data_IF_046450155739
#
_entry.id   IF_046450155739
#
_cell.length_a   1.000
_cell.length_b   1.000
_cell.length_c   1.000
_cell.angle_alpha   90.00
_cell.angle_beta   90.00
_cell.angle_gamma   90.00
#
_symmetry.space_group_name_H-M   'P 1'
#
loop_
_entity.id
_entity.type
_entity.pdbx_description
1 polymer ?
#
# COMPACT_ATOMS: atom_id res chain seq x y z
N UNK A 1 -8.60 -14.09 -31.42
CA UNK A 1 -7.16 -14.73 -30.96
C UNK A 1 -6.96 -13.44 -29.76
N UNK A 2 -6.01 -12.72 -30.16
CA UNK A 2 -5.37 -11.16 -29.77
C UNK A 2 -5.97 -10.45 -28.95
N UNK A 3 -7.28 -9.95 -29.01
CA UNK A 3 -8.12 -9.20 -28.13
C UNK A 3 -8.86 -9.84 -27.51
N UNK A 4 -9.14 -11.24 -27.23
CA UNK A 4 -9.29 -11.83 -25.99
C UNK A 4 -8.11 -12.25 -24.95
N UNK A 5 -6.69 -12.32 -25.67
CA UNK A 5 -6.02 -11.77 -25.28
C UNK A 5 -5.28 -10.65 -24.35
N UNK A 6 -5.60 -10.03 -24.82
CA UNK A 6 -5.52 -8.54 -24.37
C UNK A 6 -6.65 -7.92 -23.54
N UNK A 7 -7.89 -8.85 -23.68
CA UNK A 7 -9.11 -8.22 -22.41
C UNK A 7 -8.69 -9.52 -21.31
N UNK A 8 -8.03 -10.70 -21.23
CA UNK A 8 -7.39 -11.22 -20.11
C UNK A 8 -6.16 -10.63 -19.52
N UNK A 9 -5.47 -9.92 -20.21
CA UNK A 9 -4.24 -9.12 -19.85
C UNK A 9 -4.64 -8.09 -19.03
N UNK A 10 -5.84 -7.08 -19.58
CA UNK A 10 -6.25 -6.08 -18.23
C UNK A 10 -7.29 -6.63 -17.54
N UNK A 11 -7.63 -7.28 -17.69
CA UNK A 11 -8.75 -7.70 -16.62
C UNK A 11 -7.78 -8.47 -15.46
N UNK A 12 -6.97 -9.19 -15.84
CA UNK A 12 -5.30 -9.81 -14.70
C UNK A 12 -5.03 -8.28 -14.00
N UNK A 13 -4.83 -7.25 -14.81
CA UNK A 13 -4.10 -6.23 -13.95
C UNK A 13 -5.05 -5.77 -13.48
N UNK A 14 -6.38 -5.45 -13.74
CA UNK A 14 -7.44 -5.34 -12.69
C UNK A 14 -7.35 -6.17 -11.50
N UNK A 15 -7.22 -7.20 -11.46
CA UNK A 15 -7.43 -7.79 -9.85
C UNK A 15 -6.20 -7.69 -9.42
N UNK A 16 -4.90 -7.80 -10.30
CA UNK A 16 -3.37 -7.24 -9.28
C UNK A 16 -3.79 -5.86 -8.75
N UNK A 17 -4.34 -4.66 -9.27
CA UNK A 17 -3.97 -3.43 -9.34
C UNK A 17 -5.45 -3.18 -8.02
N UNK A 18 -6.37 -4.23 -8.04
CA UNK A 18 -7.87 -3.80 -7.13
C UNK A 18 -6.77 -4.77 -5.58
N UNK A 19 -6.36 -5.87 -5.81
CA UNK A 19 -5.16 -6.78 -4.41
C UNK A 19 -4.74 -5.87 -3.91
N UNK A 20 -4.16 -5.01 -4.26
CA UNK A 20 -2.95 -3.70 -4.03
C UNK A 20 -3.86 -2.70 -3.35
N UNK A 21 -4.85 -2.32 -3.37
CA UNK A 21 -5.36 -1.16 -2.93
C UNK A 21 -6.47 -1.74 -1.93
N UNK A 22 -6.34 -2.99 -1.88
CA UNK A 22 -7.74 -3.98 -1.30
C UNK A 22 -6.66 -4.04 0.42
N UNK A 23 -5.47 -4.29 0.38
CA UNK A 23 -4.75 -4.42 0.93
C UNK A 23 -4.37 -4.10 1.75
N UNK A 24 -3.88 -2.53 1.33
CA UNK A 24 -3.27 -1.19 2.20
C UNK A 24 -4.50 -1.06 2.67
N UNK A 25 -6.10 -0.76 2.15
CA UNK A 25 -7.21 -0.28 2.92
C UNK A 25 -7.79 -1.46 3.98
N UNK A 26 -7.51 -1.99 4.01
CA UNK A 26 -7.82 -3.10 5.08
C UNK A 26 -7.78 -2.44 6.52
N UNK A 27 -9.21 -3.03 7.23
CA UNK A 27 -8.59 -2.71 8.89
C UNK A 27 -7.58 -3.95 9.15
N UNK A 28 -6.29 -3.65 9.68
CA UNK A 28 -5.58 -5.19 10.26
C UNK A 28 -6.15 -5.56 11.34
N UNK A 29 -7.19 -4.80 12.24
CA UNK A 29 -7.41 -5.41 13.41
C UNK A 29 -8.77 -6.29 13.54
N UNK A 30 -9.00 -5.70 12.10
CA UNK A 30 -10.49 -6.32 11.63
C UNK A 30 -10.24 -7.83 11.37
N UNK A 31 -9.15 -7.41 10.59
CA UNK A 31 -8.58 -8.96 9.44
C UNK A 31 -8.23 -9.69 10.69
N UNK A 32 -7.74 -9.71 11.56
CA UNK A 32 -6.81 -10.44 12.73
C UNK A 32 -7.81 -11.42 13.75
N UNK A 33 -8.97 -10.45 14.34
CA UNK A 33 -10.28 -11.02 14.58
C UNK A 33 -10.63 -11.81 13.42
N UNK A 34 -10.89 -11.38 12.42
CA UNK A 34 -12.04 -12.43 11.56
C UNK A 34 -10.80 -13.83 10.94
N UNK A 35 -9.68 -13.91 11.15
CA UNK A 35 -8.51 -14.99 10.83
C UNK A 35 -8.61 -15.66 12.46
N UNK A 36 -8.90 -15.09 13.37
CA UNK A 36 -8.59 -15.86 14.72
C UNK A 36 -10.06 -16.49 15.22
N UNK A 37 -11.73 -16.00 14.08
CA UNK A 37 -12.32 -16.73 14.25
C UNK A 37 -12.50 -17.67 13.25
N UNK A 38 -11.38 -18.01 12.37
CA UNK A 38 -11.50 -19.42 11.94
C UNK A 38 -11.18 -19.53 10.04
N UNK A 39 -11.78 -17.99 9.60
CA UNK A 39 -12.33 -17.43 8.23
C UNK A 39 -10.60 -17.89 7.60
N UNK A 40 -10.61 -18.92 6.80
CA UNK A 40 -9.29 -18.98 5.67
C UNK A 40 -9.07 -18.08 5.16
N UNK A 41 -9.56 -17.27 4.25
CA UNK A 41 -9.64 -16.34 3.59
C UNK A 41 -8.75 -15.26 4.60
N UNK A 42 -9.63 -14.50 5.31
CA UNK A 42 -8.89 -13.59 6.09
C UNK A 42 -7.79 -14.28 6.94
N UNK A 43 -7.36 -15.50 7.05
CA UNK A 43 -6.01 -15.43 7.49
C UNK A 43 -5.16 -15.80 6.54
N UNK A 44 -5.11 -15.70 5.37
CA UNK A 44 -4.62 -15.73 4.01
C UNK A 44 -4.03 -14.29 3.32
N UNK A 45 -5.00 -13.53 4.15
CA UNK A 45 -4.82 -12.06 3.80
C UNK A 45 -3.84 -11.54 4.62
N UNK A 46 -4.39 -11.81 6.02
CA UNK A 46 -3.34 -11.43 7.63
C UNK A 46 -1.75 -11.74 7.05
N UNK A 47 -1.41 -13.33 6.36
CA UNK A 47 -0.20 -13.15 6.29
C UNK A 47 0.19 -12.35 5.12
N UNK A 48 -0.41 -11.90 4.22
CA UNK A 48 0.26 -11.25 2.69
C UNK A 48 0.50 -9.25 3.77
N UNK A 49 -0.34 -8.82 4.76
CA UNK A 49 -0.49 -7.93 5.44
C UNK A 49 0.91 -7.53 6.08
N UNK A 50 0.96 -8.85 6.74
CA UNK A 50 2.45 -8.68 7.65
C UNK A 50 3.62 -9.13 7.13
N UNK A 51 3.73 -8.70 5.39
CA UNK A 51 5.19 -8.68 5.06
C UNK A 51 4.72 -7.51 3.65
N UNK A 52 3.94 -6.18 3.68
CA UNK A 52 3.91 -5.43 2.69
C UNK A 52 4.82 -5.36 1.65
N UNK A 53 5.68 -5.07 1.87
CA UNK A 53 7.06 -4.91 1.32
C UNK A 53 7.06 -6.42 -0.15
N UNK A 54 7.11 -7.31 0.64
CA UNK A 54 7.21 -8.64 -0.70
C UNK A 54 5.82 -8.72 -1.09
N UNK A 55 4.67 -8.12 -0.43
CA UNK A 55 3.40 -8.53 -0.97
C UNK A 55 4.02 -7.27 -2.48
N UNK A 56 3.49 -6.33 -2.43
CA UNK A 56 3.70 -4.93 -3.22
C UNK A 56 4.35 -5.07 -4.37
N UNK A 57 5.82 -5.64 -3.66
CA UNK A 57 6.78 -6.18 -4.90
C UNK A 57 6.45 -7.25 -5.53
N UNK A 58 5.63 -8.24 -5.00
CA UNK A 58 4.56 -9.52 -6.46
C UNK A 58 4.04 -8.97 -7.45
N UNK A 59 3.03 -8.21 -6.39
CA UNK A 59 2.16 -7.20 -7.34
C UNK A 59 2.27 -6.69 -8.39
N UNK A 60 3.13 -5.44 -7.87
CA UNK A 60 4.11 -4.36 -8.97
C UNK A 60 4.94 -5.78 -10.25
N UNK A 61 5.82 -6.89 -9.86
CA UNK A 61 5.93 -7.40 -10.95
C UNK A 61 4.74 -8.25 -11.86
N UNK A 62 3.78 -8.63 -11.19
CA UNK A 62 2.42 -9.10 -11.63
C UNK A 62 1.96 -7.91 -12.79
N UNK A 63 1.64 -7.02 -12.37
CA UNK A 63 1.03 -5.95 -12.85
C UNK A 63 2.21 -5.54 -14.51
N UNK A 64 3.06 -4.93 -14.00
CA UNK A 64 4.50 -4.60 -14.98
C UNK A 64 4.16 -5.51 -15.83
N UNK A 65 4.66 -7.08 -15.67
CA UNK A 65 4.29 -8.17 -16.28
C UNK A 65 3.56 -8.11 -17.25
N UNK A 66 2.22 -8.19 -16.46
CA UNK A 66 0.70 -8.00 -17.55
C UNK A 66 0.89 -7.13 -18.43
N UNK A 67 1.55 -5.74 -18.25
CA UNK A 67 1.51 -4.73 -19.20
C UNK A 67 2.36 -4.74 -20.40
N UNK A 68 3.58 -5.11 -20.16
CA UNK A 68 4.44 -5.43 -21.11
C UNK A 68 4.45 -6.36 -22.27
N UNK A 69 3.79 -7.75 -20.86
CA UNK A 69 3.12 -8.73 -22.24
C UNK A 69 1.81 -8.25 -23.26
N UNK A 70 1.14 -7.10 -23.04
CA UNK A 70 -0.30 -6.65 -23.30
C UNK A 70 0.65 -5.70 -24.53
N UNK A 71 1.41 -4.61 -24.27
CA UNK A 71 1.82 -4.05 -25.44
C UNK A 71 2.47 -5.06 -26.52
N UNK A 72 3.70 -5.81 -26.09
CA UNK A 72 4.58 -6.66 -26.80
C UNK A 72 3.28 -7.22 -27.88
N UNK A 73 2.50 -8.28 -27.17
CA UNK A 73 1.64 -8.63 -28.42
C UNK A 73 0.52 -7.62 -28.98
N UNK A 74 0.35 -6.63 -28.70
CA UNK A 74 -0.70 -5.72 -29.08
C UNK A 74 -0.06 -5.17 -30.32
N UNK A 75 1.17 -4.54 -30.35
CA UNK A 75 2.33 -4.12 -31.02
C UNK A 75 2.48 -5.33 -32.50
N UNK A 76 2.79 -6.48 -32.13
CA UNK A 76 3.06 -7.28 -33.01
C UNK A 76 1.80 -7.78 -33.89
N UNK A 77 0.39 -8.00 -33.06
CA UNK A 77 -0.80 -8.59 -33.80
C UNK A 77 -1.08 -7.77 -34.14
N UNK A 78 -1.56 -5.97 -34.01
CA UNK A 78 -2.20 -5.25 -34.63
C UNK A 78 -1.64 -4.23 -35.73
N UNK A 79 -0.68 -4.38 -35.75
CA UNK A 79 -0.05 -2.95 -36.34
C UNK A 79 0.01 -3.37 -38.04
N UNK A 80 0.57 -4.73 -38.12
CA UNK A 80 0.08 -4.89 -39.94
C UNK A 80 -1.22 -4.61 -40.25
N UNK A 81 -2.42 -4.82 -39.33
CA UNK A 81 -3.59 -4.80 -40.39
C UNK A 81 -4.35 -3.81 -40.23
N UNK A 82 -3.77 -2.36 -39.36
CA UNK A 82 -3.49 -0.98 -38.93
C UNK A 82 -2.78 -0.39 -40.48
N UNK A 83 -1.38 -1.04 -40.82
CA UNK A 83 -1.11 -0.08 -41.91
C UNK A 83 -1.69 -0.76 -43.48
N UNK A 84 -1.79 -1.91 -43.65
CA UNK A 84 -2.60 -2.34 -44.34
C UNK A 84 -3.77 -1.60 -44.78
N UNK A 85 -4.48 -1.56 -43.79
CA UNK A 85 -5.92 -0.65 -43.96
C UNK A 85 -5.65 0.44 -44.14
N UNK A 86 -4.80 1.38 -43.54
CA UNK A 86 -3.79 2.85 -44.24
C UNK A 86 -3.62 2.89 -45.40
N UNK A 87 -2.77 2.07 -45.69
CA UNK A 87 -2.07 2.03 -47.45
C UNK A 87 -3.54 1.81 -48.29
N UNK A 88 -4.34 0.82 -47.69
CA UNK A 88 -5.38 0.83 -48.67
C UNK A 88 -6.61 1.98 -48.79
N UNK A 89 -6.33 3.17 -47.95
CA UNK A 89 -6.60 4.84 -48.29
C UNK A 89 -6.10 5.31 -48.88
N UNK A 90 -5.30 4.92 -50.20
CA UNK A 90 -4.27 5.47 -51.02
C UNK A 90 -2.65 6.69 -49.91
N UNK A 91 -2.65 5.89 -48.94
CA UNK A 91 -1.83 6.99 -48.15
C UNK A 91 -0.42 7.30 -48.91
N UNK A 92 0.57 7.83 -49.77
CA UNK A 92 1.37 7.50 -50.20
C UNK A 92 3.07 7.79 -48.84
N UNK A 93 2.99 6.99 -48.17
CA UNK A 93 3.99 7.28 -46.96
C UNK A 93 4.74 5.83 -46.83
N UNK A 94 5.49 5.40 -46.90
CA UNK A 94 7.01 4.38 -46.51
C UNK A 94 6.19 3.27 -45.78
N UNK A 95 5.90 1.81 -45.98
CA UNK A 95 5.56 1.23 -45.37
C UNK A 95 6.25 1.45 -43.67
N UNK A 96 7.56 1.12 -43.85
CA UNK A 96 8.45 0.83 -42.49
C UNK A 96 7.74 2.48 -42.01
N UNK A 97 7.78 3.66 -42.10
CA UNK A 97 7.17 4.75 -41.07
C UNK A 97 6.15 4.10 -41.06
N UNK A 98 4.68 3.68 -41.44
CA UNK A 98 3.49 4.25 -41.15
C UNK A 98 4.20 2.62 -40.10
N UNK A 99 4.66 1.09 -40.14
CA UNK A 99 4.49 0.28 -39.22
C UNK A 99 5.34 1.23 -37.90
N UNK A 100 6.35 1.90 -37.67
CA UNK A 100 6.77 2.97 -36.59
C UNK A 100 5.76 3.65 -35.67
N UNK A 101 4.19 4.46 -36.87
CA UNK A 101 3.56 4.95 -35.97
C UNK A 101 2.12 4.12 -35.63
N UNK A 102 1.91 2.95 -36.39
CA UNK A 102 1.10 2.00 -35.80
C UNK A 102 1.05 1.53 -34.50
N UNK A 103 2.45 1.45 -34.15
CA UNK A 103 3.07 0.73 -33.04
C UNK A 103 2.81 1.39 -31.85
N UNK A 104 2.86 3.06 -32.05
CA UNK A 104 2.98 4.14 -31.18
C UNK A 104 1.64 4.49 -31.14
N UNK A 105 0.52 4.45 -31.85
CA UNK A 105 -0.85 4.30 -31.83
C UNK A 105 -1.49 3.49 -31.00
N UNK A 106 -1.64 1.87 -31.48
CA UNK A 106 -1.42 1.16 -31.14
C UNK A 106 -1.08 1.45 -29.32
N UNK A 107 0.06 0.95 -28.97
CA UNK A 107 0.26 1.21 -27.80
C UNK A 107 -0.13 2.45 -26.58
N UNK A 108 -0.18 3.61 -27.34
CA UNK A 108 -1.78 4.85 -26.61
C UNK A 108 -2.43 3.82 -26.08
N UNK A 109 -3.31 3.95 -27.47
CA UNK A 109 -4.71 2.88 -27.20
C UNK A 109 -4.73 2.25 -25.98
N UNK A 110 -3.92 0.94 -26.13
CA UNK A 110 -4.33 0.35 -25.26
C UNK A 110 -3.19 0.15 -24.07
N UNK A 111 -2.70 1.60 -23.98
CA UNK A 111 -2.19 2.09 -22.54
C UNK A 111 -2.97 3.23 -21.83
N UNK A 112 -3.92 4.07 -22.44
CA UNK A 112 -5.20 4.01 -22.18
C UNK A 112 -6.30 2.96 -21.96
N UNK A 113 -6.68 2.11 -22.29
CA UNK A 113 -7.98 1.26 -21.96
C UNK A 113 -7.15 0.30 -20.77
N UNK A 114 -5.81 -0.35 -20.49
CA UNK A 114 -4.99 -0.71 -19.60
C UNK A 114 -5.06 0.40 -18.32
N UNK A 115 -4.56 1.39 -18.23
CA UNK A 115 -4.48 2.37 -17.24
C UNK A 115 -5.42 2.57 -16.90
N UNK A 116 -7.46 3.10 -17.87
CA UNK A 116 -8.56 2.81 -17.50
C UNK A 116 -9.13 1.91 -16.29
N UNK A 117 -8.95 0.97 -16.97
CA UNK A 117 -9.88 -0.40 -16.36
C UNK A 117 -9.18 -1.52 -16.10
N UNK A 118 -7.64 -1.86 -16.54
CA UNK A 118 -6.63 -2.53 -16.02
C UNK A 118 -6.50 -1.90 -14.19
N UNK A 119 -6.28 -0.26 -13.91
CA UNK A 119 -5.65 0.15 -12.63
C UNK A 119 -6.70 1.03 -12.14
N UNK A 120 -6.95 2.35 -12.76
CA UNK A 120 -7.44 3.66 -12.40
C UNK A 120 -8.89 3.01 -11.72
N UNK A 121 -9.61 2.16 -12.10
CA UNK A 121 -11.19 2.24 -12.16
C UNK A 121 -11.42 1.00 -10.44
N UNK A 122 -10.47 -0.09 -10.86
CA UNK A 122 -9.90 -1.73 -10.14
C UNK A 122 -9.95 -0.56 -8.69
N UNK A 123 -9.08 0.32 -8.67
CA UNK A 123 -8.35 0.74 -7.35
C UNK A 123 -9.35 1.48 -6.95
N UNK A 124 -9.96 2.60 -7.45
CA UNK A 124 -11.19 3.23 -7.04
C UNK A 124 -12.35 2.46 -6.22
N UNK A 125 -12.69 1.22 -6.87
CA UNK A 125 -13.66 0.02 -6.30
C UNK A 125 -13.16 -0.37 -5.34
N UNK A 126 -11.90 -0.97 -5.33
CA UNK A 126 -10.83 -1.58 -3.70
C UNK A 126 -11.01 -0.49 -2.70
N UNK A 127 -10.61 1.05 -2.77
CA UNK A 127 -11.02 1.13 -2.08
C UNK A 127 -11.87 1.56 -1.23
N UNK A 128 -13.08 1.52 -1.96
CA UNK A 128 -14.54 1.79 -1.46
C UNK A 128 -15.08 0.12 -0.79
N UNK A 129 -14.53 -0.71 -1.39
CA UNK A 129 -14.95 -2.37 -1.15
C UNK A 129 -13.94 -3.23 -0.67
N UNK A 130 -12.78 -2.26 -0.04
CA UNK A 130 -11.47 -3.39 0.48
C UNK A 130 -11.49 -4.91 1.06
N UNK A 131 -12.43 -4.75 1.98
CA UNK A 131 -12.66 -6.31 2.72
C UNK A 131 -12.94 -7.19 1.90
N UNK A 132 -14.42 -6.74 1.44
CA UNK A 132 -14.60 -7.76 0.22
C UNK A 132 -14.23 -8.74 -0.89
N UNK A 133 -13.50 -7.12 -1.33
CA UNK A 133 -12.42 -7.35 -2.74
C UNK A 133 -11.67 -7.93 -2.24
N UNK A 134 -10.63 -7.78 -1.01
CA UNK A 134 -9.51 -8.39 -0.56
C UNK A 134 -9.42 -9.98 -0.02
N UNK A 135 -10.89 -10.08 0.70
CA UNK A 135 -10.80 -11.75 0.93
C UNK A 135 -10.99 -12.41 -0.22
N UNK A 136 -12.23 -11.84 -1.12
CA UNK A 136 -12.27 -12.90 -2.38
C UNK A 136 -11.26 -12.97 -3.26
N UNK A 137 -10.36 -12.06 -3.53
CA UNK A 137 -8.99 -12.06 -4.40
C UNK A 137 -7.78 -12.71 -3.27
N UNK A 138 -7.65 -13.39 -2.35
CA UNK A 138 -6.70 -13.87 -1.09
C UNK A 138 -6.11 -14.71 -1.82
N UNK A 139 -7.26 -15.67 -2.38
CA UNK A 139 -6.67 -17.47 -2.62
C UNK A 139 -5.88 -17.05 -3.93
N UNK A 140 -6.26 -16.34 -4.66
CA UNK A 140 -5.37 -15.57 -6.30
C UNK A 140 -4.05 -15.09 -5.84
N UNK A 141 -4.04 -14.07 -5.27
CA UNK A 141 -3.17 -13.43 -4.67
C UNK A 141 -1.59 -14.45 -4.05
N UNK A 142 -2.12 -14.94 -3.29
CA UNK A 142 -1.71 -16.05 -1.99
C UNK A 142 -0.81 -16.84 -3.50
N UNK A 143 -1.53 -17.55 -4.21
CA UNK A 143 -0.93 -18.61 -5.49
C UNK A 143 0.32 -17.51 -6.30
N UNK A 144 -0.29 -16.82 -6.53
CA UNK A 144 0.44 -15.81 -7.49
C UNK A 144 2.02 -15.66 -6.60
N UNK A 145 1.81 -14.94 -5.15
CA UNK A 145 2.85 -14.75 -4.86
C UNK A 145 3.60 -15.83 -4.19
N UNK A 146 3.30 -17.19 -4.05
CA UNK A 146 4.35 -18.42 -4.03
C UNK A 146 4.81 -18.47 -5.49
N UNK A 147 4.33 -18.35 -7.15
CA UNK A 147 5.19 -18.78 -7.95
C UNK A 147 6.19 -17.14 -8.28
N UNK A 148 5.39 -16.38 -7.72
CA UNK A 148 6.59 -14.81 -8.38
C UNK A 148 7.84 -15.21 -7.15
N UNK A 149 7.97 -15.83 -5.95
CA UNK A 149 8.50 -15.90 -5.35
C UNK A 149 10.39 -16.16 -5.55
N UNK A 150 10.67 -16.64 -6.51
CA UNK A 150 11.89 -16.55 -6.77
C UNK A 150 12.46 -14.96 -8.11
N UNK A 151 11.10 -14.60 -8.16
CA UNK A 151 11.55 -13.18 -9.21
C UNK A 151 11.61 -12.29 -7.87
N UNK A 152 10.45 -12.12 -6.90
CA UNK A 152 10.45 -11.11 -5.81
C UNK A 152 12.31 -11.18 -5.34
N UNK A 153 12.33 -12.29 -4.76
CA UNK A 153 13.62 -12.64 -4.16
C UNK A 153 14.72 -12.13 -4.64
N UNK A 154 14.80 -11.89 -5.66
CA UNK A 154 16.48 -11.38 -6.48
C UNK A 154 16.32 -10.01 -6.74
N UNK A 155 14.84 -9.62 -7.01
CA UNK A 155 14.49 -7.81 -7.14
C UNK A 155 14.51 -7.42 -5.61
N UNK A 156 14.51 -8.22 -4.44
CA UNK A 156 14.52 -7.15 -2.74
C UNK A 156 16.17 -7.60 -3.06
N UNK A 157 17.09 -8.74 -3.55
CA UNK A 157 18.09 -8.61 -3.28
C UNK A 157 18.97 -7.69 -4.06
N UNK A 158 18.52 -7.15 -5.21
CA UNK A 158 19.32 -6.36 -6.18
C UNK A 158 19.22 -5.11 -5.79
N UNK A 159 17.62 -4.35 -5.09
CA UNK A 159 17.22 -3.77 -4.23
C UNK A 159 18.12 -3.09 -3.22
N UNK A 160 17.74 -4.50 -2.12
CA UNK A 160 18.70 -4.52 -0.90
C UNK A 160 20.32 -3.74 -1.10
N UNK A 161 20.70 -4.13 -2.46
CA UNK A 161 22.39 -4.30 -2.81
C UNK A 161 22.34 -2.63 -2.74
N UNK A 162 21.67 -1.95 -4.19
CA UNK A 162 21.50 -0.81 -4.44
C UNK A 162 21.44 0.29 -3.52
N UNK A 163 20.64 0.03 -2.25
CA UNK A 163 20.34 0.66 -0.69
C UNK A 163 21.58 0.72 -0.04
N UNK A 164 22.24 -0.28 -0.19
CA UNK A 164 23.62 -0.27 0.51
C UNK A 164 24.94 0.30 -0.24
N UNK A 165 24.39 0.63 -1.55
CA UNK A 165 25.31 1.50 -2.04
C UNK A 165 25.00 3.17 -2.17
N UNK A 166 24.17 3.51 -1.49
CA UNK A 166 23.47 4.67 -1.16
C UNK A 166 23.53 4.84 0.45
N UNK A 167 24.50 4.01 1.24
CA UNK A 167 24.43 4.20 2.31
C UNK A 167 22.76 3.58 3.38
N UNK A 168 22.15 3.14 3.16
CA UNK A 168 20.76 3.30 3.58
C UNK A 168 20.80 1.61 3.80
N UNK A 169 21.11 1.25 5.12
CA UNK A 169 20.34 -0.24 5.85
C UNK A 169 19.03 -0.58 5.59
N UNK A 170 19.20 -1.82 4.67
CA UNK A 170 17.50 -2.30 4.22
C UNK A 170 16.64 -3.12 5.20
N UNK A 171 17.76 -3.20 6.66
CA UNK A 171 17.21 -3.79 8.31
C UNK A 171 17.13 -2.69 8.93
N UNK A 172 17.11 -1.59 8.93
CA UNK A 172 16.75 -0.18 9.75
C UNK A 172 15.11 -0.15 10.01
N UNK A 173 15.00 -0.99 11.32
CA UNK A 173 13.22 -1.16 11.17
C UNK A 173 12.60 0.26 10.92
N UNK A 174 11.68 -0.03 10.58
CA UNK A 174 10.57 1.05 10.30
C UNK A 174 10.53 1.86 11.23
N UNK A 175 10.08 2.90 11.56
CA UNK A 175 10.31 4.03 13.26
C UNK A 175 9.22 3.03 13.67
N UNK A 176 9.74 2.91 14.90
CA UNK A 176 8.68 2.42 16.01
C UNK A 176 7.86 3.87 16.27
N UNK A 177 6.36 3.68 16.63
CA UNK A 177 5.90 4.82 16.71
C UNK A 177 5.91 5.42 17.42
N UNK A 178 6.69 6.12 17.95
CA UNK A 178 7.39 7.53 19.30
C UNK A 178 6.02 8.29 20.02
N UNK A 179 6.48 8.98 20.87
CA UNK A 179 5.40 9.29 21.62
C UNK A 179 4.58 10.46 20.70
N UNK A 180 5.86 10.74 20.12
CA UNK A 180 5.54 12.35 19.13
C UNK A 180 4.14 11.89 17.93
N UNK A 181 4.12 10.75 17.50
CA UNK A 181 3.49 10.46 16.44
C UNK A 181 1.79 9.60 17.29
N UNK A 182 2.05 9.19 18.44
CA UNK A 182 1.31 9.43 19.08
C UNK A 182 0.16 10.44 19.61
N UNK A 183 0.91 11.37 19.92
CA UNK A 183 0.43 12.80 20.42
C UNK A 183 -0.66 13.52 19.26
N UNK A 184 0.69 13.16 18.09
CA UNK A 184 0.01 13.84 16.69
C UNK A 184 -1.37 13.48 16.10
N UNK A 185 -1.66 12.05 16.75
CA UNK A 185 -2.68 11.30 16.50
C UNK A 185 -4.26 11.17 17.45
N UNK A 186 -3.72 11.49 18.43
CA UNK A 186 -4.68 12.30 19.42
C UNK A 186 -4.60 13.88 19.18
N UNK A 187 -4.19 14.40 18.63
CA UNK A 187 -4.68 15.37 18.31
C UNK A 187 -5.42 15.71 17.10
N UNK A 188 -5.28 15.24 16.24
CA UNK A 188 -6.14 15.13 14.86
C UNK A 188 -7.36 14.07 15.43
N UNK A 189 -7.58 13.60 16.21
CA UNK A 189 -9.11 12.80 17.27
C UNK A 189 -9.42 14.13 18.10
N UNK A 190 -8.95 14.64 18.26
CA UNK A 190 -9.37 16.36 18.90
C UNK A 190 -10.09 17.17 18.44
N UNK A 191 -9.50 17.35 17.31
CA UNK A 191 -10.16 18.05 15.84
C UNK A 191 -11.03 17.77 15.27
N UNK A 192 -11.25 16.13 15.59
CA UNK A 192 -12.45 15.79 14.67
C UNK A 192 -13.41 15.52 15.74
N UNK A 193 -13.19 16.02 17.26
CA UNK A 193 -14.60 15.53 17.76
C UNK A 193 -14.51 14.25 18.39
N UNK A 194 -13.73 13.29 18.35
CA UNK A 194 -13.41 12.21 18.88
C UNK A 194 -12.80 11.70 19.91
N UNK A 195 -12.10 12.48 20.55
CA UNK A 195 -11.50 12.64 21.84
C UNK A 195 -11.77 14.08 22.38
N UNK A 196 -12.20 14.25 23.40
CA UNK A 196 -12.26 15.38 24.27
C UNK A 196 -11.22 16.28 24.26
N UNK A 197 -11.01 17.42 24.80
CA UNK A 197 -10.04 18.02 25.55
C UNK A 197 -9.39 17.73 26.99
N UNK A 198 -10.77 16.99 27.82
CA UNK A 198 -9.85 16.65 28.96
C UNK A 198 -9.42 15.22 28.67
N UNK A 199 -9.54 14.78 27.85
CA UNK A 199 -9.03 13.90 27.76
C UNK A 199 -7.78 13.53 26.80
N UNK A 200 -7.64 14.73 25.77
CA UNK A 200 -6.03 14.69 25.10
C UNK A 200 -5.32 15.68 26.34
N UNK A 201 -5.24 16.45 26.95
CA UNK A 201 -4.97 16.51 28.48
C UNK A 201 -4.32 15.50 29.05
N UNK A 202 -4.95 14.65 29.85
CA UNK A 202 -4.64 13.17 30.30
C UNK A 202 -3.97 12.49 29.97
N UNK A 203 -4.30 12.24 28.00
CA UNK A 203 -2.55 11.73 27.48
C UNK A 203 -1.75 12.44 27.51
N UNK A 204 -1.38 13.55 27.13
CA UNK A 204 -0.17 14.58 27.27
C UNK A 204 0.34 14.47 28.79
N UNK A 205 -0.45 14.69 29.78
CA UNK A 205 -0.16 14.80 31.15
C UNK A 205 0.39 13.17 31.52
N UNK A 206 0.58 11.83 31.06
CA UNK A 206 0.72 10.65 31.18
C UNK A 206 2.22 10.70 30.72
N UNK A 207 2.47 11.21 29.77
CA UNK A 207 4.18 11.13 28.39
C UNK A 207 4.93 12.09 29.60
N UNK A 208 4.25 13.23 30.06
CA UNK A 208 4.97 13.92 30.95
C UNK A 208 5.45 13.52 32.26
N UNK A 209 4.45 12.36 32.83
CA UNK A 209 4.73 12.12 34.07
C UNK A 209 5.94 11.03 33.93
N UNK A 210 6.01 10.40 32.69
CA UNK A 210 7.32 9.22 32.53
C UNK A 210 8.80 10.10 32.50
N UNK A 211 8.63 11.29 32.08
CA UNK A 211 9.75 12.25 32.15
C UNK A 211 10.24 12.55 33.10
N UNK A 212 9.26 12.74 34.14
CA UNK A 212 9.28 13.90 35.28
C UNK A 212 10.69 12.88 36.74
N UNK A 213 11.43 13.07 37.13
CA UNK A 213 12.08 12.63 38.09
C UNK A 213 12.22 13.19 39.43
N UNK A 214 12.03 11.95 40.78
CA UNK A 214 11.47 12.49 41.87
C UNK A 214 11.92 13.76 42.09
N UNK A 215 13.26 14.21 42.01
CA UNK A 215 14.04 15.29 42.49
C UNK A 215 13.35 16.86 41.60
N UNK A 216 12.83 16.51 40.76
CA UNK A 216 11.93 17.99 39.98
C UNK A 216 10.75 18.22 40.42
N UNK A 217 9.78 17.00 41.10
CA UNK A 217 8.63 16.97 41.46
C UNK A 217 8.85 17.22 43.51
N UNK A 218 10.18 17.27 43.97
CA UNK A 218 10.06 17.08 45.40
C UNK A 218 10.05 18.86 45.62
N UNK A 219 9.24 18.89 46.84
CA UNK A 219 9.26 20.30 47.18
C UNK A 219 10.46 19.87 48.64
N UNK A 220 11.42 20.57 48.56
CA UNK A 220 12.34 21.30 49.22
C UNK A 220 11.49 20.90 50.96
N UNK A 221 12.30 20.70 51.72
CA UNK A 221 11.79 20.61 53.13
C UNK A 221 11.83 21.70 53.91
N UNK A 222 12.28 23.15 53.85
CA UNK A 222 12.36 24.17 54.10
C UNK A 222 10.79 24.44 53.55
N UNK A 223 10.57 24.49 51.80
CA UNK A 223 8.97 24.84 51.91
C UNK A 223 7.92 24.04 52.33
N UNK A 224 7.86 23.28 52.64
CA UNK A 224 6.73 22.42 53.40
C UNK A 224 6.22 22.99 54.58
N UNK A 225 5.11 23.21 54.43
CA UNK A 225 4.26 24.00 55.80
C UNK A 225 3.59 22.17 56.23
N UNK A 226 3.96 22.20 57.80
CA UNK A 226 3.25 20.93 58.19
C UNK A 226 2.56 21.19 59.46
N UNK A 227 1.65 20.74 59.73
CA UNK A 227 0.98 20.60 60.68
C UNK A 227 1.50 19.29 61.30
N UNK A 228 1.99 19.46 62.65
CA UNK A 228 2.36 18.48 63.56
C UNK A 228 0.70 17.82 64.58
N UNK A 229 0.80 16.47 64.90
CA UNK A 229 -0.41 15.88 65.66
C UNK A 229 -0.74 16.40 66.53
N UNK A 230 0.30 17.12 67.42
CA UNK A 230 0.20 17.97 68.79
C UNK A 230 0.00 19.24 68.44
N UNK A 231 -0.10 19.58 67.78
CA UNK A 231 -0.70 21.06 67.45
C UNK A 231 -1.99 21.09 67.60
N UNK A 232 -2.21 22.20 68.90
CA UNK A 232 -3.80 22.46 68.79
C UNK A 232 -4.28 23.22 67.83
N UNK A 233 -5.40 22.95 67.26
CA UNK A 233 -6.46 23.25 66.38
C UNK A 233 -6.88 25.02 66.54
N UNK A 234 -6.07 25.87 67.12
CA UNK A 234 -6.05 27.30 67.78
C UNK A 234 -5.12 28.15 67.23
N UNK A 235 -4.11 27.66 66.69
CA UNK A 235 -3.16 28.39 66.20
C UNK A 235 -3.14 27.92 64.65
#
# INVERSE_FOLDING_TARGET
GLLILQLVLIALNAIFACAELAVLSINETKLERMADQGDKRAKRLFKLTREPAKFLATIQVAITLSGFLGSAFAADGFSEPLVDWVLSLGVNIPRSTLDSIAVVVITLILSYFTLVFGELVPKRVAMKKAEVLGLSISGLVSGISTVFKPIVWFLSVSTNAVLRLLGIDPNEADEQVNEEEILMMVDAGSEKGAIDEQERAFIQNVFEFDDLTAEEIAVHRTEVAVLWMEDSMEE
#
